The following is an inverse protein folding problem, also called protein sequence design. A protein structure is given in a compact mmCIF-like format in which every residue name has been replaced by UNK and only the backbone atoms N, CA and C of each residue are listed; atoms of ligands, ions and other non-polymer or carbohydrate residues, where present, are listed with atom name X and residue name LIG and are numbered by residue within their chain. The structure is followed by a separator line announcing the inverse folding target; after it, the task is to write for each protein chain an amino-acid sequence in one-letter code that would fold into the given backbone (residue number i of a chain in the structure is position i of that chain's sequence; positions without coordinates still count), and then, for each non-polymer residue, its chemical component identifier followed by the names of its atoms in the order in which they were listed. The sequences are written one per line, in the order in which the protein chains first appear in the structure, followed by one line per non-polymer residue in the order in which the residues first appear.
data_IF_553658568734
#
_entry.id   IF_553658568734
#
_cell.length_a   1.000
_cell.length_b   1.000
_cell.length_c   1.000
_cell.angle_alpha   90.00
_cell.angle_beta   90.00
_cell.angle_gamma   90.00
#
_symmetry.space_group_name_H-M   'P 1'
#
loop_
_entity.id
_entity.type
_entity.pdbx_description
1 polymer ?
#
# COMPACT_ATOMS: atom_id res chain seq x y z
N UNK A 1 36.26 -2.24 51.47
CA UNK A 1 34.92 -2.00 51.07
C UNK A 1 35.15 -1.92 49.57
N UNK A 2 34.16 -2.31 48.74
CA UNK A 2 34.26 -2.83 47.24
C UNK A 2 33.61 -1.88 46.71
N UNK A 3 33.98 -0.68 45.85
CA UNK A 3 33.29 0.15 45.39
C UNK A 3 32.43 -0.73 44.08
N UNK A 4 31.25 -1.27 44.23
CA UNK A 4 30.41 -1.77 43.41
C UNK A 4 29.74 -0.77 42.48
N UNK A 5 30.48 -1.06 40.94
CA UNK A 5 29.96 0.02 40.18
C UNK A 5 28.67 -0.74 39.29
N UNK A 6 27.66 -0.20 40.32
CA UNK A 6 26.27 -0.26 40.50
C UNK A 6 25.31 0.21 38.58
N UNK A 7 26.25 -0.04 37.56
CA UNK A 7 25.81 0.46 36.16
C UNK A 7 24.70 -0.58 35.89
N UNK A 8 23.79 -0.40 35.02
CA UNK A 8 22.89 -1.30 34.12
C UNK A 8 23.67 -1.73 33.08
N UNK A 9 24.57 -1.07 32.97
CA UNK A 9 25.69 -1.46 31.67
C UNK A 9 26.56 -2.95 32.03
N UNK A 10 27.07 -2.63 33.05
CA UNK A 10 27.86 -4.01 33.83
C UNK A 10 26.62 -5.13 34.51
N UNK A 11 25.12 -5.03 34.65
CA UNK A 11 24.39 -6.12 34.81
C UNK A 11 24.20 -6.57 33.50
N UNK A 12 23.51 -6.29 33.09
CA UNK A 12 23.66 -6.42 31.46
C UNK A 12 24.55 -7.05 30.59
N UNK A 13 25.02 -7.93 29.75
CA UNK A 13 25.69 -8.29 28.74
C UNK A 13 25.48 -7.67 27.59
N UNK A 14 25.26 -6.14 27.66
CA UNK A 14 24.72 -5.30 26.64
C UNK A 14 25.79 -5.05 25.29
N UNK A 15 26.01 -5.64 24.31
CA UNK A 15 26.67 -6.07 23.35
C UNK A 15 27.19 -4.62 23.14
N UNK A 16 29.30 -4.39 22.57
CA UNK A 16 29.09 -2.73 23.01
C UNK A 16 28.97 -2.17 21.79
N UNK A 17 28.43 -0.83 22.35
CA UNK A 17 27.46 0.23 21.71
C UNK A 17 28.53 0.64 19.87
N UNK A 18 28.34 -0.19 19.15
CA UNK A 18 28.31 -0.31 17.68
C UNK A 18 27.90 0.78 16.94
N UNK A 19 28.72 1.56 16.79
CA UNK A 19 28.80 3.02 15.83
C UNK A 19 27.90 2.50 14.65
N UNK A 20 26.63 3.09 14.61
CA UNK A 20 26.06 2.78 13.48
C UNK A 20 26.76 3.42 12.23
N UNK A 21 27.21 2.95 11.58
CA UNK A 21 27.66 4.11 9.96
C UNK A 21 26.76 4.74 9.62
N UNK A 22 26.32 5.74 9.83
CA UNK A 22 25.93 7.05 9.28
C UNK A 22 25.91 6.45 7.67
N UNK A 23 25.36 5.73 6.80
CA UNK A 23 24.86 5.61 5.58
C UNK A 23 24.23 6.95 5.13
N UNK A 24 25.09 7.53 4.62
CA UNK A 24 25.02 8.78 3.54
C UNK A 24 23.63 8.37 2.57
N UNK A 25 22.52 8.54 3.26
CA UNK A 25 21.08 8.51 2.49
C UNK A 25 21.03 9.40 1.29
N UNK A 26 21.51 9.15 0.22
CA UNK A 26 21.59 9.74 -1.32
C UNK A 26 19.65 10.40 -1.35
N UNK A 27 19.55 12.13 -0.29
CA UNK A 27 18.42 12.22 -0.28
C UNK A 27 17.70 12.65 -2.07
N UNK A 28 18.63 13.15 -2.90
CA UNK A 28 18.29 13.17 -4.00
C UNK A 28 17.67 11.93 -5.02
N UNK A 29 18.37 10.82 -4.97
CA UNK A 29 17.83 9.80 -5.50
C UNK A 29 16.64 9.08 -4.81
N UNK A 30 16.23 9.54 -3.78
CA UNK A 30 15.55 8.98 -2.79
C UNK A 30 13.82 10.07 -3.59
N UNK A 31 14.44 11.38 -3.59
CA UNK A 31 13.31 12.51 -4.04
C UNK A 31 12.78 12.24 -5.69
N UNK A 32 14.11 11.64 -6.36
CA UNK A 32 13.47 11.74 -7.41
C UNK A 32 12.74 10.04 -7.84
N UNK A 33 12.82 9.13 -6.89
CA UNK A 33 11.96 7.78 -7.15
C UNK A 33 10.71 8.37 -6.23
N UNK A 34 10.37 9.07 -5.04
CA UNK A 34 9.18 9.70 -4.75
C UNK A 34 8.34 10.36 -5.79
N UNK A 35 8.95 11.34 -6.52
CA UNK A 35 8.29 12.04 -7.47
C UNK A 35 7.95 11.00 -8.63
N UNK A 36 8.54 10.36 -8.90
CA UNK A 36 8.34 9.34 -10.04
C UNK A 36 6.95 8.55 -9.93
N UNK A 37 6.98 7.80 -7.99
CA UNK A 37 5.89 7.09 -7.70
C UNK A 37 4.65 8.26 -7.75
N UNK A 38 4.45 9.54 -7.86
CA UNK A 38 3.72 10.47 -7.59
C UNK A 38 3.16 10.98 -8.74
N UNK A 39 3.79 10.55 -10.07
CA UNK A 39 3.73 11.37 -10.79
C UNK A 39 2.96 10.37 -12.03
N UNK A 40 3.72 8.99 -11.45
CA UNK A 40 2.83 7.75 -12.44
C UNK A 40 1.23 7.41 -11.84
N UNK A 41 0.53 8.27 -10.37
CA UNK A 41 -0.54 7.86 -10.17
C UNK A 41 -1.94 8.16 -11.37
N UNK A 42 -1.93 7.69 -12.26
CA UNK A 42 -2.74 7.41 -13.76
C UNK A 42 -3.86 8.17 -13.24
N UNK A 43 -4.40 9.31 -13.35
CA UNK A 43 -6.08 10.43 -13.14
C UNK A 43 -7.47 9.10 -12.79
N UNK A 44 -7.41 9.09 -11.64
CA UNK A 44 -8.53 7.94 -11.37
C UNK A 44 -9.99 8.83 -11.52
N UNK A 45 -10.15 9.04 -12.29
CA UNK A 45 -12.09 9.49 -11.84
C UNK A 45 -12.76 8.57 -11.42
N UNK A 46 -13.93 9.31 -10.38
CA UNK A 46 -14.84 8.62 -9.44
C UNK A 46 -15.69 8.59 -10.26
N UNK A 47 -16.48 8.26 -9.95
CA UNK A 47 -18.06 8.03 -10.48
C UNK A 47 -18.85 7.69 -10.01
N UNK A 48 -19.41 8.14 -8.58
CA UNK A 48 -20.38 7.51 -7.33
C UNK A 48 -21.97 7.39 -8.45
N UNK A 49 -22.54 6.33 -8.53
CA UNK A 49 -23.58 5.41 -9.42
C UNK A 49 -24.45 4.79 -8.07
N UNK A 50 -25.87 5.83 -8.10
CA UNK A 50 -26.71 4.80 -7.81
C UNK A 50 -27.58 3.84 -8.57
N UNK A 51 -28.23 3.01 -7.90
CA UNK A 51 -28.35 1.63 -8.36
C UNK A 51 -29.58 1.14 -7.66
N UNK A 52 -30.82 0.72 -7.95
CA UNK A 52 -31.57 -0.41 -7.10
C UNK A 52 -31.39 -1.80 -6.73
N UNK A 53 -31.54 -1.69 -5.44
CA UNK A 53 -31.11 -2.81 -4.65
C UNK A 53 -31.18 -4.22 -5.13
N UNK A 54 -32.28 -4.64 -6.06
CA UNK A 54 -32.52 -5.84 -6.94
C UNK A 54 -31.77 -5.52 -7.97
N UNK A 55 -31.16 -4.59 -8.41
CA UNK A 55 -29.89 -4.98 -9.37
C UNK A 55 -28.53 -4.97 -8.92
N UNK A 56 -28.40 -4.12 -7.77
CA UNK A 56 -27.13 -4.23 -6.85
C UNK A 56 -26.95 -5.63 -6.50
N UNK A 57 -27.95 -5.95 -6.05
CA UNK A 57 -27.88 -7.64 -5.50
C UNK A 57 -27.81 -8.21 -6.87
N UNK A 58 -28.11 -8.48 -8.01
CA UNK A 58 -28.04 -9.50 -9.27
C UNK A 58 -26.55 -9.06 -9.57
N UNK A 59 -26.42 -7.47 -9.73
CA UNK A 59 -24.51 -7.83 -9.78
C UNK A 59 -24.11 -8.88 -8.94
N UNK A 60 -23.85 -8.47 -7.74
CA UNK A 60 -23.31 -9.23 -7.09
C UNK A 60 -23.03 -10.82 -6.50
N UNK A 61 -23.92 -11.13 -7.58
CA UNK A 61 -24.08 -12.71 -7.61
C UNK A 61 -23.19 -13.11 -8.80
N UNK A 62 -23.62 -12.42 -9.82
CA UNK A 62 -22.52 -12.42 -10.99
C UNK A 62 -21.42 -12.68 -11.18
N UNK A 63 -21.19 -11.29 -10.11
CA UNK A 63 -19.56 -10.64 -9.96
C UNK A 63 -19.32 -12.30 -8.91
N UNK A 64 -19.78 -12.58 -8.52
CA UNK A 64 -18.97 -13.57 -7.24
C UNK A 64 -19.09 -15.12 -8.21
N UNK A 65 -19.72 -15.36 -8.96
CA UNK A 65 -20.06 -16.55 -9.90
C UNK A 65 -18.65 -16.37 -10.51
N UNK A 66 -18.40 -15.42 -11.07
CA UNK A 66 -17.30 -15.09 -12.22
C UNK A 66 -16.14 -14.46 -10.97
N UNK A 67 -16.25 -14.86 -10.04
CA UNK A 67 -14.69 -14.73 -9.02
C UNK A 67 -14.03 -13.07 -9.25
N UNK A 68 -14.73 -12.36 -9.69
CA UNK A 68 -13.85 -11.17 -10.23
C UNK A 68 -14.20 -9.96 -8.95
N UNK A 69 -13.59 -8.97 -9.12
CA UNK A 69 -13.92 -7.93 -8.19
C UNK A 69 -14.85 -6.90 -9.00
N UNK A 70 -15.66 -6.24 -8.09
CA UNK A 70 -16.74 -5.14 -8.70
C UNK A 70 -15.91 -4.08 -9.70
N UNK A 71 -15.33 -3.50 -9.49
CA UNK A 71 -14.60 -2.76 -10.39
C UNK A 71 -14.03 -3.36 -11.71
N UNK A 72 -13.76 -4.68 -11.66
CA UNK A 72 -13.47 -5.05 -12.77
C UNK A 72 -14.51 -6.07 -13.87
N UNK A 73 -15.78 -6.44 -12.89
CA UNK A 73 -16.75 -6.54 -13.31
C UNK A 73 -17.47 -5.37 -14.03
N UNK A 74 -17.80 -4.28 -13.68
CA UNK A 74 -18.14 -2.84 -14.10
C UNK A 74 -17.49 -2.80 -15.13
N UNK A 75 -15.84 -2.81 -14.78
CA UNK A 75 -15.38 -2.12 -16.45
C UNK A 75 -15.81 -3.26 -17.57
N UNK A 76 -15.34 -4.77 -17.06
CA UNK A 76 -15.95 -5.41 -18.35
C UNK A 76 -17.38 -5.21 -18.98
N UNK A 77 -18.34 -4.92 -18.13
CA UNK A 77 -19.72 -4.52 -18.87
C UNK A 77 -19.63 -2.91 -19.85
N UNK A 78 -19.11 -2.21 -19.16
CA UNK A 78 -18.73 -0.75 -20.41
C UNK A 78 -17.81 -1.05 -21.37
N UNK A 79 -16.72 -1.78 -21.31
CA UNK A 79 -16.39 -2.35 -22.28
C UNK A 79 -16.81 -2.77 -23.60
N UNK A 80 -17.91 -4.18 -22.57
CA UNK A 80 -18.29 -4.72 -23.37
C UNK A 80 -19.59 -3.91 -24.51
N UNK A 81 -20.17 -3.08 -23.59
CA UNK A 81 -20.96 -2.18 -24.31
C UNK A 81 -20.50 -0.61 -25.25
N UNK A 82 -19.12 -0.50 -25.33
CA UNK A 82 -18.42 0.22 -26.21
C UNK A 82 -17.80 -0.56 -26.98
N UNK A 83 -17.55 -1.90 -27.34
CA UNK A 83 -17.30 -2.64 -28.32
C UNK A 83 -15.55 -2.92 -27.81
N UNK A 84 -15.09 -2.75 -27.08
CA UNK A 84 -13.47 -2.71 -26.59
C UNK A 84 -13.46 -3.93 -25.78
N UNK A 85 -12.77 -4.85 -26.99
CA UNK A 85 -12.40 -5.98 -25.95
C UNK A 85 -11.00 -6.18 -25.44
#
# INVERSE_FOLDING_TARGET
MAKNKLGISDTFNLSPKVAVKKSEIDIERTEKVVKEIHSSKKEIKRVPLEMDMDLYTQMMIKRIVGKQKVKGYLIGLIKKDLGIE
#
